data_IF_579731030702
#
_entry.id   IF_579731030702
#
_cell.length_a   1.000
_cell.length_b   1.000
_cell.length_c   1.000
_cell.angle_alpha   90.00
_cell.angle_beta   90.00
_cell.angle_gamma   90.00
#
_symmetry.space_group_name_H-M   'P 1'
#
loop_
_entity.id
_entity.type
_entity.pdbx_description
1 polymer ?
#
# COMPACT_ATOMS: atom_id res chain seq x y z
N UNK A 1 4.27 -11.77 -12.86
CA UNK A 1 3.26 -11.35 -12.14
C UNK A 1 3.02 -10.21 -11.18
N UNK A 2 3.10 -9.15 -10.84
CA UNK A 2 3.36 -8.89 -9.53
C UNK A 2 2.56 -9.17 -8.40
N UNK A 3 2.50 -9.69 -7.10
CA UNK A 3 1.88 -9.74 -6.26
C UNK A 3 1.08 -8.02 -5.39
N UNK A 4 -0.42 -8.20 -5.47
CA UNK A 4 -0.94 -6.81 -5.34
C UNK A 4 -1.76 -7.22 -3.96
N UNK A 5 -1.19 -6.60 -2.59
CA UNK A 5 -2.05 -6.03 -1.50
C UNK A 5 -3.00 -5.19 -1.73
N UNK A 6 -4.24 -5.38 -1.27
CA UNK A 6 -5.05 -4.28 -0.73
C UNK A 6 -5.79 -4.33 0.38
N UNK A 7 -5.66 -2.83 0.50
CA UNK A 7 -6.27 -2.66 2.67
C UNK A 7 -7.08 -1.42 2.47
N UNK A 8 -8.22 -1.54 2.91
CA UNK A 8 -9.00 -0.49 3.39
C UNK A 8 -9.73 -0.35 5.02
N UNK A 9 -9.87 0.85 5.75
CA UNK A 9 -10.51 1.31 6.62
C UNK A 9 -12.03 1.16 6.82
N UNK A 10 -12.37 0.25 7.36
CA UNK A 10 -13.88 0.16 8.09
C UNK A 10 -15.10 1.68 7.37
N UNK A 11 -14.14 2.21 8.04
CA UNK A 11 -15.12 3.48 8.02
C UNK A 11 -14.46 4.63 7.25
N UNK A 12 -13.25 3.85 5.87
CA UNK A 12 -13.28 4.69 4.63
C UNK A 12 -14.20 4.96 3.66
N UNK A 13 -15.22 6.43 3.93
CA UNK A 13 -15.63 6.25 2.77
C UNK A 13 -15.43 6.36 0.96
N UNK A 14 -16.06 5.49 0.53
CA UNK A 14 -15.61 4.95 -1.00
C UNK A 14 -17.02 5.37 -1.30
N UNK A 15 -17.45 6.44 -1.24
CA UNK A 15 -19.16 6.81 -1.73
C UNK A 15 -18.79 7.53 -3.29
N UNK A 16 -19.70 8.03 -3.86
CA UNK A 16 -20.05 9.03 -5.06
C UNK A 16 -19.33 10.29 -4.11
N UNK A 17 -18.73 11.03 -4.44
CA UNK A 17 -18.46 12.47 -4.06
C UNK A 17 -16.99 13.28 -3.47
N UNK A 18 -16.31 11.84 -2.87
CA UNK A 18 -14.88 11.98 -2.23
C UNK A 18 -14.21 12.14 -3.55
N UNK A 19 -13.17 13.53 -3.00
CA UNK A 19 -12.46 13.75 -4.12
C UNK A 19 -11.49 13.47 -4.31
N UNK A 20 -11.47 12.09 -5.07
CA UNK A 20 -9.86 10.81 -4.95
C UNK A 20 -8.71 11.79 -5.98
N UNK A 21 -9.37 13.03 -6.89
CA UNK A 21 -8.67 13.82 -7.35
C UNK A 21 -7.55 14.52 -6.76
N UNK A 22 -6.57 13.75 -6.11
CA UNK A 22 -5.00 14.43 -5.85
C UNK A 22 -4.00 13.85 -5.75
N UNK A 23 -3.06 14.22 -5.81
CA UNK A 23 -1.95 13.42 -4.62
C UNK A 23 -2.26 12.68 -3.87
N UNK A 24 -2.51 11.18 -3.83
CA UNK A 24 -2.94 10.88 -2.76
C UNK A 24 -1.31 10.91 -1.30
N UNK A 25 -1.27 11.80 -0.58
CA UNK A 25 -0.77 11.61 0.33
C UNK A 25 -0.89 10.40 1.40
N UNK A 26 0.03 9.44 0.67
CA UNK A 26 0.52 7.84 0.92
C UNK A 26 1.57 7.83 1.13
N UNK A 27 2.41 7.38 2.06
CA UNK A 27 3.46 6.60 2.58
C UNK A 27 3.60 5.41 3.07
N UNK A 28 4.57 4.45 2.14
CA UNK A 28 4.48 2.93 2.37
C UNK A 28 5.84 2.56 2.55
N UNK A 29 6.49 1.77 3.89
CA UNK A 29 7.77 1.39 3.80
C UNK A 29 7.92 0.19 4.16
N UNK A 30 8.42 -0.75 3.60
CA UNK A 30 9.13 -2.34 3.54
C UNK A 30 10.16 -2.36 4.76
N UNK A 31 10.28 -3.14 5.31
CA UNK A 31 11.78 -4.00 6.31
C UNK A 31 11.49 -4.69 5.44
N UNK A 32 12.92 -5.28 5.68
CA UNK A 32 13.61 -6.48 5.20
C UNK A 32 13.98 -6.86 7.12
N UNK A 33 12.88 -8.17 7.41
CA UNK A 33 13.03 -8.72 8.53
C UNK A 33 13.99 -9.77 8.70
N UNK A 34 14.69 -10.49 7.58
CA UNK A 34 15.44 -11.50 7.38
C UNK A 34 16.58 -11.13 6.89
N UNK A 35 16.84 -10.38 6.19
CA UNK A 35 17.86 -9.93 5.71
C UNK A 35 18.49 -8.61 6.07
N UNK A 36 19.76 -7.94 5.18
CA UNK A 36 19.93 -6.65 5.15
C UNK A 36 19.33 -5.38 3.76
N UNK A 37 18.35 -6.09 3.25
CA UNK A 37 18.00 -5.28 1.73
C UNK A 37 17.53 -3.88 2.39
N UNK A 38 18.13 -3.02 1.15
CA UNK A 38 17.23 -1.23 2.02
C UNK A 38 16.21 -1.24 2.09
N UNK A 39 15.84 -0.53 2.86
CA UNK A 39 14.15 -0.51 2.89
C UNK A 39 13.68 0.41 1.86
N UNK A 40 12.44 -0.18 1.50
CA UNK A 40 11.84 0.31 0.18
C UNK A 40 11.09 1.46 1.12
N UNK A 41 11.08 2.65 0.37
CA UNK A 41 10.20 3.92 0.71
C UNK A 41 9.27 4.35 -0.36
N UNK A 42 8.05 4.20 -0.76
CA UNK A 42 7.01 4.60 -1.62
C UNK A 42 6.24 5.71 -1.10
N UNK A 43 6.17 6.93 -2.10
CA UNK A 43 5.55 8.35 -1.91
C UNK A 43 4.26 7.96 -2.69
N UNK A 44 3.12 8.71 -2.60
CA UNK A 44 2.11 8.83 -3.56
C UNK A 44 1.15 7.52 -4.08
N UNK A 45 0.43 7.70 -4.77
CA UNK A 45 -0.29 6.28 -5.58
C UNK A 45 -1.28 7.51 -6.59
N UNK A 46 -1.94 6.13 -7.05
CA UNK A 46 -2.76 6.38 -8.65
C UNK A 46 -4.02 6.39 -7.72
N UNK A 47 -5.27 7.14 -7.85
CA UNK A 47 -6.10 6.88 -7.91
C UNK A 47 -7.08 6.18 -8.82
N UNK A 48 -7.29 5.13 -8.02
CA UNK A 48 -8.07 3.97 -9.37
C UNK A 48 -9.35 3.36 -9.14
N UNK A 49 -10.12 2.98 -9.64
CA UNK A 49 -11.73 2.49 -9.82
C UNK A 49 -11.27 0.92 -10.04
N UNK A 50 -12.53 0.39 -9.34
CA UNK A 50 -12.62 -1.16 -9.94
C UNK A 50 -14.21 -1.29 -9.44
N UNK A 51 -14.99 -1.50 -10.42
CA UNK A 51 -16.55 -1.97 -10.10
C UNK A 51 -16.96 -2.55 -8.64
N UNK A 52 -16.17 -3.32 -8.51
CA UNK A 52 -16.97 -4.61 -7.47
C UNK A 52 -16.15 -3.68 -5.93
N UNK A 53 -14.73 -2.96 -5.93
CA UNK A 53 -14.15 -2.52 -5.27
C UNK A 53 -14.82 -0.83 -4.85
N UNK A 54 -15.06 -0.25 -5.91
CA UNK A 54 -15.58 1.01 -6.20
C UNK A 54 -13.59 2.05 -6.13
N UNK A 55 -13.30 3.05 -5.22
CA UNK A 55 -12.91 4.03 -5.59
C UNK A 55 -11.68 3.32 -4.70
N UNK A 56 -9.95 3.23 -4.82
CA UNK A 56 -8.98 3.00 -4.09
C UNK A 56 -7.72 3.69 -4.38
N UNK A 57 -7.01 4.04 -3.90
CA UNK A 57 -5.48 4.45 -4.39
C UNK A 57 -4.23 2.84 -4.64
N UNK A 58 -4.14 3.30 -5.55
CA UNK A 58 -2.91 1.99 -5.94
C UNK A 58 -1.35 2.20 -5.99
N UNK A 59 -1.08 1.84 -4.94
CA UNK A 59 0.63 1.84 -4.94
C UNK A 59 1.49 0.89 -5.00
N UNK A 60 2.79 1.11 -5.47
CA UNK A 60 3.73 0.38 -5.92
C UNK A 60 4.42 -0.57 -4.63
N UNK A 61 4.27 -1.73 -4.62
CA UNK A 61 5.48 -2.24 -3.86
C UNK A 61 6.22 -3.61 -4.29
N UNK A 62 7.02 -2.46 -4.86
CA UNK A 62 8.92 -2.89 -5.42
C UNK A 62 9.83 -3.81 -4.63
N UNK A 63 9.24 -4.70 -3.93
CA UNK A 63 10.64 -5.43 -3.13
C UNK A 63 11.91 -6.06 -3.67
N UNK A 64 12.64 -5.90 -3.47
CA UNK A 64 14.23 -6.29 -4.39
C UNK A 64 14.47 -7.84 -4.14
N UNK A 65 13.92 -8.42 -2.86
CA UNK A 65 14.16 -9.82 -2.87
C UNK A 65 13.07 -10.28 -2.09
N UNK A 66 12.84 -11.84 -2.34
CA UNK A 66 12.22 -12.78 -1.76
C UNK A 66 12.37 -12.46 -0.32
N UNK A 67 11.71 -13.07 0.80
CA UNK A 67 12.20 -12.79 2.35
C UNK A 67 10.90 -12.80 3.23
N UNK A 68 11.04 -12.30 4.48
CA UNK A 68 9.98 -11.54 5.09
C UNK A 68 10.20 -10.28 5.19
N UNK A 69 9.13 -9.69 5.34
CA UNK A 69 8.57 -8.02 5.43
C UNK A 69 7.65 -7.24 6.17
N UNK A 70 8.29 -6.64 7.26
CA UNK A 70 7.11 -5.45 7.87
C UNK A 70 7.07 -4.45 7.16
N UNK A 71 5.79 -4.59 6.68
CA UNK A 71 5.08 -3.50 5.43
C UNK A 71 4.40 -2.64 6.66
N UNK A 72 4.42 -1.29 6.46
CA UNK A 72 3.90 -0.04 6.95
C UNK A 72 3.26 0.89 6.37
N UNK A 73 2.25 1.13 5.99
CA UNK A 73 1.62 1.89 5.01
C UNK A 73 0.55 3.48 5.72
N UNK A 74 0.66 4.47 5.86
CA UNK A 74 0.11 5.61 5.98
C UNK A 74 -0.67 6.08 5.25
N UNK A 75 -1.89 6.91 5.29
CA UNK A 75 -2.44 7.85 4.70
C UNK A 75 -3.26 8.82 5.93
N UNK A 76 -3.88 9.70 5.22
CA UNK A 76 -4.38 10.81 6.00
C UNK A 76 -4.33 10.33 7.46
N UNK A 77 -3.53 10.22 8.28
CA UNK A 77 -2.98 9.74 9.95
C UNK A 77 -3.18 8.56 10.06
N UNK A 78 -4.19 7.48 9.29
CA UNK A 78 -4.08 6.28 9.97
C UNK A 78 -3.08 5.44 9.58
N UNK A 79 -2.74 4.31 10.30
CA UNK A 79 -1.36 3.14 9.71
C UNK A 79 -1.92 1.92 9.87
N UNK A 80 -1.66 1.01 9.00
CA UNK A 80 -1.56 -0.16 8.89
C UNK A 80 0.01 -0.98 9.10
N UNK A 81 0.33 -1.43 9.96
CA UNK A 81 1.73 -2.81 9.91
C UNK A 81 1.25 -3.74 9.55
N UNK A 82 1.73 -4.57 9.05
CA UNK A 82 1.49 -6.08 9.03
C UNK A 82 2.73 -6.81 8.29
N UNK A 83 2.90 -7.96 8.33
CA UNK A 83 4.21 -8.36 7.91
C UNK A 83 3.88 -9.39 6.37
N UNK A 84 4.44 -9.27 5.59
CA UNK A 84 4.41 -10.29 4.52
C UNK A 84 5.15 -10.96 4.27
N UNK A 85 5.41 -12.46 3.98
CA UNK A 85 6.06 -13.67 3.16
C UNK A 85 6.13 -13.55 1.89
N UNK A 86 7.04 -13.04 1.16
CA UNK A 86 7.83 -13.45 -0.04
C UNK A 86 8.48 -14.44 -0.23
N UNK A 87 7.67 -15.37 -1.31
CA UNK A 87 8.14 -16.42 -2.12
C UNK A 87 9.12 -16.30 -3.16
N UNK A 88 10.12 -17.15 -3.53
CA UNK A 88 10.35 -16.96 -5.24
C UNK A 88 9.54 -17.17 -6.26
#
# INVERSE_FOLDING_TARGET
MGNKTLWFSENFSTAEGEDFSGDAENTLTAVDLDGSAPTVVQEGGVPSFNRDIKNFILVGLGLPEPGCWEVTASYHGAELTYVLQVEE
#
